data_IF_315284603104
#
_entry.id   IF_315284603104
#
_cell.length_a   1.000
_cell.length_b   1.000
_cell.length_c   1.000
_cell.angle_alpha   90.00
_cell.angle_beta   90.00
_cell.angle_gamma   90.00
#
_symmetry.space_group_name_H-M   'P 1'
#
loop_
_entity.id
_entity.type
_entity.pdbx_description
1 polymer ?
#
# COMPACT_ATOMS: atom_id res chain seq x y z
N UNK A 1 -11.98 15.26 28.78
CA UNK A 1 -10.37 15.03 28.09
C UNK A 1 -11.14 15.35 26.30
N UNK A 2 -10.67 16.46 25.68
CA UNK A 2 -10.79 16.55 24.33
C UNK A 2 -10.13 16.19 24.00
N UNK A 3 -10.65 15.21 23.02
CA UNK A 3 -10.45 14.22 22.04
C UNK A 3 -9.05 15.69 21.46
N UNK A 4 -8.32 15.40 21.35
CA UNK A 4 -7.43 16.56 20.25
C UNK A 4 -7.54 15.81 18.58
N UNK A 5 -8.02 16.86 17.77
CA UNK A 5 -8.14 16.79 16.63
C UNK A 5 -7.43 16.05 15.73
N UNK A 6 -6.76 14.93 15.44
CA UNK A 6 -6.30 14.58 14.22
C UNK A 6 -5.52 15.65 13.38
N UNK A 7 -4.49 15.78 12.63
CA UNK A 7 -3.97 17.02 11.76
C UNK A 7 -4.92 16.72 10.37
N UNK A 8 -5.55 17.98 9.85
CA UNK A 8 -6.22 17.78 8.80
C UNK A 8 -5.70 16.83 7.59
N UNK A 9 -3.97 16.56 7.32
CA UNK A 9 -3.84 15.32 6.39
C UNK A 9 -4.12 13.95 7.14
N UNK A 10 -4.33 13.99 8.35
CA UNK A 10 -4.59 12.87 8.79
C UNK A 10 -6.37 12.26 8.54
N UNK A 11 -7.09 13.29 8.60
CA UNK A 11 -7.80 13.25 8.40
C UNK A 11 -8.58 13.03 7.29
N UNK A 12 -8.01 13.47 6.42
CA UNK A 12 -8.62 13.45 4.99
C UNK A 12 -8.15 12.22 4.23
N UNK A 13 -6.65 11.66 4.71
CA UNK A 13 -6.30 10.32 4.50
C UNK A 13 -7.44 9.30 5.09
N UNK A 14 -7.79 9.36 6.65
CA UNK A 14 -8.65 8.20 6.76
C UNK A 14 -10.20 8.11 6.51
N UNK A 15 -10.89 9.34 5.67
CA UNK A 15 -11.74 9.57 4.84
C UNK A 15 -11.98 8.95 3.91
N UNK A 16 -10.56 9.47 3.21
CA UNK A 16 -10.39 9.00 1.58
C UNK A 16 -10.43 6.97 1.90
N UNK A 17 -9.53 6.60 2.57
CA UNK A 17 -10.13 5.39 3.20
C UNK A 17 -11.18 4.30 3.38
N UNK A 18 -12.00 5.35 3.63
CA UNK A 18 -13.06 4.94 4.66
C UNK A 18 -14.22 4.99 3.36
N UNK A 19 -13.75 6.24 2.07
CA UNK A 19 -14.50 6.18 1.09
C UNK A 19 -14.10 4.91 -0.12
N UNK A 20 -13.15 4.84 0.16
CA UNK A 20 -12.37 3.66 -0.75
C UNK A 20 -12.96 2.08 -0.27
N UNK A 21 -13.02 2.09 0.91
CA UNK A 21 -14.25 0.69 1.42
C UNK A 21 -15.28 0.59 1.46
N UNK A 22 -16.10 1.70 1.35
CA UNK A 22 -17.48 1.90 0.91
C UNK A 22 -17.65 1.86 -0.73
N UNK A 23 -17.27 1.48 -1.68
CA UNK A 23 -17.16 1.31 -3.19
C UNK A 23 -18.19 0.06 -3.00
N UNK A 24 -18.96 0.66 -3.83
CA UNK A 24 -19.86 -0.75 -4.20
C UNK A 24 -19.34 -1.64 -5.34
N UNK A 25 -19.33 -3.06 -4.94
CA UNK A 25 -19.10 -4.26 -5.27
C UNK A 25 -19.84 -4.70 -6.36
N UNK A 26 -21.44 -4.47 -5.97
CA UNK A 26 -22.39 -4.84 -6.71
C UNK A 26 -23.50 -5.33 -5.63
N UNK A 27 -25.07 -5.04 -5.87
CA UNK A 27 -26.22 -5.13 -4.64
C UNK A 27 -25.95 -4.94 -3.73
N UNK A 28 -24.91 -3.45 -3.68
CA UNK A 28 -25.01 -2.84 -2.66
C UNK A 28 -24.40 -3.18 -1.77
N UNK A 29 -23.81 -4.14 -1.81
CA UNK A 29 -22.13 -5.07 -0.96
C UNK A 29 -21.30 -3.48 -0.97
N UNK A 30 -20.75 -3.21 0.24
CA UNK A 30 -19.83 -2.44 0.22
C UNK A 30 -18.42 -3.54 0.16
N UNK A 31 -17.45 -3.49 -0.77
CA UNK A 31 -16.35 -4.19 -1.08
C UNK A 31 -14.95 -4.47 0.26
N UNK A 32 -15.39 -3.36 1.68
CA UNK A 32 -14.61 -3.65 2.50
C UNK A 32 -14.79 -4.18 3.20
N UNK A 33 -16.43 -4.82 3.63
CA UNK A 33 -17.07 -5.59 4.59
C UNK A 33 -17.19 -7.11 4.22
N UNK A 34 -16.56 -7.27 3.03
CA UNK A 34 -16.35 -8.89 2.66
C UNK A 34 -15.33 -9.14 3.94
N UNK A 35 -15.48 -10.14 4.65
CA UNK A 35 -14.91 -11.37 5.54
C UNK A 35 -13.58 -11.26 5.07
N UNK A 36 -13.25 -12.27 3.69
CA UNK A 36 -12.26 -12.97 3.73
C UNK A 36 -11.50 -12.30 2.05
N UNK A 37 -10.53 -11.85 1.54
CA UNK A 37 -10.07 -11.24 0.76
C UNK A 37 -8.38 -10.58 0.25
N UNK A 38 -8.39 -10.27 -0.35
CA UNK A 38 -6.70 -9.85 -0.75
C UNK A 38 -6.96 -8.84 -1.16
N UNK A 39 -5.69 -7.64 -0.92
CA UNK A 39 -5.82 -6.49 -1.74
C UNK A 39 -4.04 -5.90 -1.80
N UNK A 40 -3.93 -4.91 -2.69
CA UNK A 40 -2.59 -4.82 -2.79
C UNK A 40 -2.78 -2.78 -3.32
N UNK A 41 -1.92 -2.18 -2.31
CA UNK A 41 -1.49 -0.49 -2.67
C UNK A 41 -0.71 -0.51 -3.59
N UNK A 42 -1.12 0.71 -4.11
CA UNK A 42 -0.21 1.52 -5.40
C UNK A 42 0.06 2.67 -5.04
N UNK A 43 1.00 3.17 -5.51
CA UNK A 43 1.62 4.52 -5.32
C UNK A 43 0.98 5.70 -6.20
N UNK A 44 1.42 6.60 -6.39
CA UNK A 44 1.12 7.87 -6.92
C UNK A 44 1.50 7.71 -8.38
N UNK A 45 2.83 6.83 -8.98
CA UNK A 45 3.02 6.59 -10.06
C UNK A 45 2.65 5.29 -10.72
N UNK A 46 1.65 4.73 -9.71
CA UNK A 46 1.28 3.51 -10.32
C UNK A 46 1.66 2.40 -10.05
N UNK A 47 2.96 2.12 -8.94
CA UNK A 47 3.63 1.04 -8.67
C UNK A 47 3.05 0.63 -7.75
N UNK A 48 2.91 -1.08 -7.77
CA UNK A 48 2.01 -1.30 -6.59
C UNK A 48 3.45 -2.02 -5.68
N UNK A 49 2.92 -1.69 -4.44
CA UNK A 49 3.75 -1.27 -3.11
C UNK A 49 3.45 -2.42 -2.05
N UNK A 50 1.89 -3.35 -1.89
CA UNK A 50 2.55 -3.81 -0.63
C UNK A 50 0.71 -5.02 -0.88
N UNK A 51 1.27 -6.28 -0.91
CA UNK A 51 0.06 -7.19 -0.45
C UNK A 51 -0.11 -7.50 0.44
N UNK A 52 -1.13 -7.62 0.32
CA UNK A 52 -2.02 -8.64 1.68
C UNK A 52 -3.28 -9.17 1.79
N UNK A 53 -3.63 -10.31 2.50
CA UNK A 53 -5.04 -10.75 2.80
C UNK A 53 -5.30 -10.52 4.15
N UNK A 54 -6.55 -10.64 4.01
CA UNK A 54 -7.71 -10.65 5.42
C UNK A 54 -8.56 -11.89 5.60
N UNK A 55 -8.39 -12.95 6.48
CA UNK A 55 -9.35 -13.54 7.04
C UNK A 55 -10.76 -12.94 7.84
N UNK A 56 -10.39 -11.85 8.57
CA UNK A 56 -11.28 -11.09 9.47
C UNK A 56 -12.80 -10.48 8.81
N UNK A 57 -11.49 -9.42 8.05
CA UNK A 57 -12.32 -8.48 7.29
C UNK A 57 -11.40 -7.50 6.55
N UNK A 58 -11.87 -7.34 5.22
CA UNK A 58 -11.19 -6.22 4.53
C UNK A 58 -10.93 -5.05 5.16
N UNK A 59 -11.78 -4.23 5.42
CA UNK A 59 -12.33 -3.16 5.84
C UNK A 59 -10.98 -3.25 7.65
N UNK A 60 -11.12 -4.18 8.43
CA UNK A 60 -10.47 -4.10 9.35
C UNK A 60 -9.05 -4.19 9.03
N UNK A 61 -8.46 -5.10 8.12
CA UNK A 61 -7.07 -5.07 7.69
C UNK A 61 -6.73 -3.84 7.40
N UNK A 62 -7.48 -3.01 6.00
CA UNK A 62 -6.47 -2.16 5.53
C UNK A 62 -6.71 -0.85 6.34
N UNK A 63 -7.66 -0.52 7.07
CA UNK A 63 -7.51 0.41 8.18
C UNK A 63 -6.68 0.29 9.24
N UNK A 64 -6.01 -0.92 9.66
CA UNK A 64 -5.10 -1.28 10.47
C UNK A 64 -3.72 -0.60 9.58
N UNK A 65 -3.49 -0.79 8.28
CA UNK A 65 -2.66 -0.80 7.73
C UNK A 65 -2.40 0.66 7.62
N UNK A 66 -3.13 1.81 7.36
CA UNK A 66 -3.81 2.90 6.59
C UNK A 66 -3.86 3.93 7.88
N UNK A 67 -4.15 4.20 8.80
CA UNK A 67 -4.91 4.32 9.74
C UNK A 67 -4.46 4.19 10.62
N UNK A 68 -3.72 3.16 11.65
CA UNK A 68 -2.88 2.77 12.80
C UNK A 68 -1.28 3.09 12.49
N UNK A 69 -0.80 3.66 13.24
CA UNK A 69 0.60 3.61 13.37
C UNK A 69 1.35 2.97 14.39
N UNK A 70 0.36 2.22 14.62
CA UNK A 70 1.34 0.94 15.79
C UNK A 70 1.43 0.23 15.38
N UNK A 71 1.12 -0.09 13.41
CA UNK A 71 0.48 -1.72 12.78
C UNK A 71 2.45 -2.04 12.33
N UNK A 72 2.59 -3.07 12.43
CA UNK A 72 3.61 -4.33 12.40
C UNK A 72 4.53 -3.49 11.03
N UNK A 73 3.88 -3.35 9.68
CA UNK A 73 4.33 -2.62 8.27
C UNK A 73 4.53 -1.00 8.42
N UNK A 74 3.64 -0.23 9.13
CA UNK A 74 3.98 1.00 9.16
C UNK A 74 4.63 1.17 10.70
N UNK A 75 4.89 0.93 11.73
CA UNK A 75 5.53 0.60 12.99
C UNK A 75 6.97 0.55 12.85
N UNK A 76 7.32 -0.29 11.53
CA UNK A 76 8.67 -0.47 11.07
C UNK A 76 8.93 0.60 9.90
N UNK A 77 8.06 1.45 9.52
CA UNK A 77 8.55 2.42 8.37
C UNK A 77 8.56 1.94 7.25
N UNK A 78 7.67 0.44 7.15
CA UNK A 78 8.23 -0.23 6.10
C UNK A 78 7.13 0.17 4.86
N UNK A 79 5.60 0.86 5.10
CA UNK A 79 5.34 1.69 4.31
C UNK A 79 4.81 2.67 4.32
N UNK A 80 4.29 4.07 4.07
CA UNK A 80 3.96 5.42 4.39
C UNK A 80 2.76 5.49 3.46
N UNK A 81 1.63 5.23 4.95
CA UNK A 81 -0.01 5.30 4.49
C UNK A 81 -0.15 6.65 3.28
N UNK A 82 0.91 7.70 3.47
CA UNK A 82 0.44 8.77 2.65
C UNK A 82 0.78 8.64 0.97
N UNK A 83 2.02 7.84 0.99
CA UNK A 83 2.52 7.21 0.10
C UNK A 83 1.33 6.01 -0.91
N UNK A 84 0.27 5.52 -0.33
CA UNK A 84 -0.99 4.86 -0.83
C UNK A 84 -1.66 5.80 -2.00
N UNK A 85 -1.37 5.72 -2.91
CA UNK A 85 -2.69 6.56 -3.73
C UNK A 85 -3.87 6.14 -4.58
N UNK A 86 -3.74 4.41 -4.27
CA UNK A 86 -5.30 3.78 -4.65
C UNK A 86 -4.73 2.13 -4.02
N UNK A 87 -6.34 1.89 -3.72
CA UNK A 87 -6.41 0.34 -3.04
C UNK A 87 -6.80 -0.64 -4.08
N UNK A 88 -6.60 -1.33 -4.81
CA UNK A 88 -7.31 -2.62 -5.44
C UNK A 88 -7.48 -3.88 -4.09
N UNK A 89 -8.97 -3.84 -4.41
CA UNK A 89 -9.41 -5.32 -3.97
C UNK A 89 -10.01 -6.45 -4.30
N UNK A 90 -9.78 -7.66 -3.71
CA UNK A 90 -10.57 -9.18 -4.70
C UNK A 90 -11.40 -9.98 -3.56
N UNK A 91 -12.47 -9.46 -3.06
CA UNK A 91 -13.31 -9.55 -2.28
C UNK A 91 -13.56 -11.22 -2.66
N UNK A 92 -14.11 -11.61 -1.71
CA UNK A 92 -13.84 -13.89 -2.06
C UNK A 92 -15.35 -13.73 -1.13
N UNK A 93 -16.57 -13.40 -1.59
CA UNK A 93 -17.84 -13.13 -0.84
C UNK A 93 -18.20 -14.96 -0.56
N UNK A 94 -18.07 -15.72 -0.97
CA UNK A 94 -18.60 -17.02 -1.53
C UNK A 94 -17.25 -18.06 -0.95
N UNK A 95 -16.25 -17.28 0.10
CA UNK A 95 -15.30 -18.68 0.41
C UNK A 95 -16.02 -18.59 1.80
N UNK A 96 -15.97 -20.22 2.27
CA UNK A 96 -16.15 -20.70 3.25
C UNK A 96 -14.74 -20.86 4.28
N UNK A 97 -14.89 -20.32 5.77
CA UNK A 97 -13.98 -20.21 6.47
C UNK A 97 -13.11 -21.57 6.89
N UNK A 98 -13.34 -22.31 6.18
CA UNK A 98 -12.37 -24.17 5.99
C UNK A 98 -11.26 -23.38 5.04
N UNK A 99 -11.74 -23.31 3.90
CA UNK A 99 -10.86 -23.25 2.52
C UNK A 99 -10.86 -21.88 2.67
N UNK A 100 -10.70 -21.22 3.17
CA UNK A 100 -9.93 -19.69 3.17
C UNK A 100 -8.82 -19.58 3.55
N UNK A 101 -7.93 -20.02 4.22
CA UNK A 101 -6.54 -20.21 4.22
C UNK A 101 -6.03 -20.42 3.09
N UNK A 102 -5.99 -21.31 2.85
CA UNK A 102 -5.76 -21.83 1.64
C UNK A 102 -5.69 -21.12 0.55
N UNK A 103 -7.10 -20.90 -0.18
CA UNK A 103 -7.31 -20.03 -1.28
C UNK A 103 -6.83 -18.72 -1.24
N UNK A 104 -7.15 -18.10 0.45
CA UNK A 104 -6.12 -17.02 0.66
C UNK A 104 -4.51 -16.91 0.41
N UNK A 105 -3.90 -18.11 0.22
CA UNK A 105 -2.67 -18.15 0.31
C UNK A 105 -2.06 -17.75 -1.21
N UNK A 106 -3.22 -19.00 -2.01
CA UNK A 106 -3.02 -18.64 -3.37
C UNK A 106 -2.89 -17.42 -4.17
N UNK A 107 -4.31 -16.74 -3.46
CA UNK A 107 -4.78 -15.41 -4.16
C UNK A 107 -3.79 -13.96 -3.60
N UNK A 108 -3.19 -14.50 -2.59
CA UNK A 108 -1.97 -13.85 -2.34
C UNK A 108 -1.12 -13.75 -2.75
N UNK A 109 -0.21 -14.53 -3.55
CA UNK A 109 0.88 -15.22 -3.86
C UNK A 109 0.18 -15.15 -5.79
N UNK A 110 -0.56 -15.41 -6.04
CA UNK A 110 -1.21 -14.66 -7.52
C UNK A 110 -0.96 -13.22 -7.67
N UNK A 111 -1.46 -12.58 -6.94
CA UNK A 111 -1.49 -10.87 -6.76
C UNK A 111 0.24 -10.39 -6.66
N UNK A 112 1.00 -11.32 -5.41
CA UNK A 112 2.48 -10.96 -5.38
C UNK A 112 3.13 -11.02 -7.04
N UNK A 113 2.72 -12.00 -7.55
CA UNK A 113 3.43 -12.35 -8.88
C UNK A 113 3.32 -11.17 -10.08
N UNK A 114 1.22 -11.02 -9.56
CA UNK A 114 1.01 -9.71 -10.88
C UNK A 114 1.69 -8.36 -10.39
N UNK A 115 1.83 -8.05 -9.09
CA UNK A 115 2.69 -6.87 -8.70
C UNK A 115 4.04 -6.77 -8.94
N UNK A 116 4.60 -8.34 -9.13
CA UNK A 116 6.39 -7.86 -9.56
C UNK A 116 6.53 -7.63 -10.76
N UNK A 117 5.75 -8.75 -11.75
CA UNK A 117 5.66 -7.78 -12.92
C UNK A 117 4.95 -6.10 -13.82
N UNK A 118 3.88 -5.91 -12.71
CA UNK A 118 3.89 -4.82 -12.81
C UNK A 118 4.59 -3.90 -12.34
N UNK A 119 5.15 -4.27 -11.31
CA UNK A 119 6.74 -3.06 -10.99
C UNK A 119 7.74 -2.64 -11.66
N UNK A 120 7.99 -1.54 -11.84
CA UNK A 120 9.42 -1.05 -12.39
C UNK A 120 10.34 -1.31 -11.73
N UNK A 121 10.51 -1.66 -10.24
CA UNK A 121 11.56 -2.36 -9.67
C UNK A 121 11.60 -3.39 -9.36
N UNK A 122 10.40 -4.31 -9.92
CA UNK A 122 10.33 -5.76 -9.86
C UNK A 122 10.27 -6.11 -8.24
N UNK A 123 9.97 -4.97 -7.31
CA UNK A 123 9.65 -5.19 -5.94
C UNK A 123 8.44 -4.87 -5.35
N UNK A 124 8.42 -5.44 -3.93
CA UNK A 124 7.41 -4.99 -3.31
C UNK A 124 7.75 -4.95 -2.10
N UNK A 125 7.09 -4.04 -0.85
CA UNK A 125 7.57 -3.77 0.42
C UNK A 125 7.31 -4.61 1.50
N UNK A 126 6.65 -6.27 1.03
CA UNK A 126 6.60 -7.25 1.95
C UNK A 126 7.67 -7.44 2.49
N UNK A 127 7.45 -7.35 4.36
CA UNK A 127 8.50 -7.31 4.83
C UNK A 127 8.58 -9.38 5.06
N UNK A 128 7.20 -9.44 5.26
CA UNK A 128 7.07 -11.54 4.82
C UNK A 128 7.06 -12.00 3.40
N UNK A 129 8.14 -12.59 3.26
CA UNK A 129 7.93 -13.51 1.89
C UNK A 129 6.55 -13.98 2.07
N UNK A 130 5.96 -14.29 0.80
CA UNK A 130 4.61 -14.74 0.50
C UNK A 130 5.27 -16.20 -0.22
N UNK A 131 5.00 -17.46 -0.16
CA UNK A 131 4.69 -18.66 -0.28
C UNK A 131 4.47 -19.02 -1.30
N UNK A 132 5.66 -19.76 -2.06
CA UNK A 132 4.96 -19.83 -3.66
C UNK A 132 3.83 -21.20 -3.54
N UNK A 133 2.79 -20.67 -4.26
CA UNK A 133 1.75 -21.73 -4.73
C UNK A 133 1.31 -21.33 -5.72
N UNK A 134 0.00 -22.44 -6.12
CA UNK A 134 -0.15 -21.86 -7.60
C UNK A 134 -1.30 -21.03 -7.48
N UNK A 135 -0.69 -20.46 -8.95
CA UNK A 135 -1.71 -19.33 -9.48
C UNK A 135 -3.03 -19.42 -9.68
N UNK A 136 -4.11 -18.85 -9.05
CA UNK A 136 -5.60 -19.07 -9.27
C UNK A 136 -6.37 -18.10 -10.07
N UNK A 137 -7.15 -18.27 -10.80
CA UNK A 137 -8.41 -17.06 -11.28
C UNK A 137 -8.73 -16.37 -9.60
N UNK A 138 -8.76 -15.09 -9.77
CA UNK A 138 -9.15 -14.17 -8.80
C UNK A 138 -11.00 -13.36 -9.22
N UNK A 139 -11.14 -13.11 -8.10
CA UNK A 139 -12.49 -12.77 -8.53
C UNK A 139 -12.25 -11.55 -9.02
N UNK A 140 -13.86 -10.30 -9.59
CA UNK A 140 -13.36 -9.28 -9.87
C UNK A 140 -12.99 -8.18 -9.17
N UNK A 141 -11.92 -7.26 -9.51
CA UNK A 141 -11.26 -6.89 -8.37
C UNK A 141 -12.00 -5.25 -8.40
N UNK A 142 -11.61 -4.60 -7.73
CA UNK A 142 -12.23 -3.18 -7.40
C UNK A 142 -11.02 -2.10 -6.74
N UNK A 143 -10.36 -1.42 -7.59
CA UNK A 143 -9.14 -0.23 -7.57
C UNK A 143 -10.10 1.01 -7.46
N UNK A 144 -9.78 1.91 -6.09
CA UNK A 144 -10.31 2.92 -5.61
C UNK A 144 -9.40 4.00 -5.53
N UNK A 145 -8.91 4.83 -6.05
CA UNK A 145 -8.35 5.97 -5.16
C UNK A 145 -8.65 6.63 -3.79
N UNK A 146 -7.88 6.61 -3.23
CA UNK A 146 -7.82 7.20 -1.45
C UNK A 146 -7.81 8.35 -1.62
N UNK A 147 -7.46 9.46 -2.43
CA UNK A 147 -8.34 10.51 -2.46
C UNK A 147 -8.55 11.07 -3.71
N UNK A 148 -9.30 11.91 -3.64
CA UNK A 148 -10.54 12.91 -4.93
C UNK A 148 -9.25 13.70 -5.66
N UNK A 149 -9.53 13.38 -6.82
CA UNK A 149 -8.60 13.96 -8.31
C UNK A 149 -7.72 15.33 -7.36
N UNK A 150 -8.64 16.14 -6.93
CA UNK A 150 -7.82 17.83 -6.08
C UNK A 150 -6.88 17.61 -5.13
N UNK A 151 -7.40 16.52 -3.79
CA UNK A 151 -6.47 16.37 -3.30
C UNK A 151 -5.21 15.91 -3.19
N UNK A 152 -5.54 14.44 -4.31
CA UNK A 152 -4.79 14.03 -4.82
C UNK A 152 -3.04 14.86 -5.62
N UNK A 153 -3.94 16.00 -6.48
CA UNK A 153 -2.69 17.25 -6.92
C UNK A 153 -1.75 17.31 -5.98
N UNK A 154 -2.39 17.79 -4.88
CA UNK A 154 -2.05 18.44 -3.64
C UNK A 154 -0.66 17.40 -2.98
N UNK A 155 -0.66 16.19 -2.83
CA UNK A 155 0.07 14.63 -2.40
C UNK A 155 1.19 14.27 -3.32
N UNK A 156 0.82 14.57 -5.06
CA UNK A 156 1.82 13.84 -5.88
C UNK A 156 3.13 14.76 -6.23
N UNK A 157 2.68 16.28 -5.95
CA UNK A 157 4.30 17.15 -6.56
C UNK A 157 5.56 16.16 -5.87
N UNK A 158 6.26 15.94 -6.96
CA UNK A 158 7.51 14.97 -6.72
C UNK A 158 8.63 15.10 -5.43
N UNK A 159 8.80 16.62 -5.06
CA UNK A 159 8.82 17.36 -4.31
C UNK A 159 8.46 16.76 -2.42
N UNK A 160 7.43 16.90 -2.70
CA UNK A 160 6.60 16.50 -1.71
C UNK A 160 7.10 15.10 -1.03
N UNK A 161 6.82 13.98 -2.44
CA UNK A 161 7.23 12.81 -1.76
C UNK A 161 8.72 12.31 -2.04
N UNK A 162 9.58 13.06 -2.23
CA UNK A 162 11.01 13.08 -2.02
C UNK A 162 11.20 13.54 -0.61
N UNK A 163 10.52 14.44 -0.34
CA UNK A 163 10.57 14.47 1.41
C UNK A 163 10.34 13.44 2.34
N UNK A 164 8.79 12.89 1.91
CA UNK A 164 8.13 11.75 2.39
C UNK A 164 9.16 10.54 2.42
N UNK A 165 9.67 10.51 1.67
CA UNK A 165 10.16 9.13 0.91
C UNK A 165 11.65 9.16 1.90
N UNK A 166 12.52 10.28 1.60
CA UNK A 166 13.22 10.66 2.64
C UNK A 166 13.49 10.19 3.98
N UNK A 167 12.26 10.59 5.02
CA UNK A 167 12.17 10.57 5.87
C UNK A 167 11.34 9.24 6.33
N UNK A 168 10.96 8.50 5.50
CA UNK A 168 11.00 7.02 5.73
C UNK A 168 11.93 6.09 5.87
N UNK A 169 13.01 6.70 4.64
CA UNK A 169 14.12 5.78 4.37
C UNK A 169 14.89 5.78 5.71
N UNK A 170 14.96 7.49 6.06
CA UNK A 170 15.96 7.47 7.54
C UNK A 170 15.23 6.75 8.77
N UNK A 171 14.33 7.14 9.06
CA UNK A 171 13.27 6.31 10.09
C UNK A 171 13.59 4.33 9.78
N UNK A 172 13.30 4.04 8.34
CA UNK A 172 13.77 2.43 8.46
C UNK A 172 15.12 2.01 8.48
N UNK A 173 16.08 3.11 7.98
CA UNK A 173 17.94 2.89 8.74
C UNK A 173 18.39 3.10 10.33
N UNK A 174 17.42 3.74 10.88
CA UNK A 174 17.42 4.19 12.00
C UNK A 174 16.78 3.05 13.20
N UNK A 175 15.74 2.66 12.32
CA UNK A 175 15.17 0.98 13.07
C UNK A 175 16.01 -0.25 12.79
N UNK A 176 16.35 -0.13 11.60
CA UNK A 176 17.82 -1.30 11.26
C UNK A 176 19.19 -1.36 12.17
N UNK A 177 19.44 -0.17 12.52
CA UNK A 177 20.65 -0.16 13.63
C UNK A 177 20.32 -0.11 14.57
N UNK A 178 19.30 0.35 15.44
CA UNK A 178 18.58 0.12 16.59
C UNK A 178 18.65 -1.14 17.09
N UNK A 179 17.94 -2.31 16.29
CA UNK A 179 17.43 -3.44 16.80
C UNK A 179 17.43 -4.44 15.70
N UNK A 180 17.79 -5.42 16.30
CA UNK A 180 17.73 -7.06 15.29
C UNK A 180 16.68 -6.89 14.34
N UNK A 181 16.59 -6.93 13.19
CA UNK A 181 15.51 -6.88 12.35
C UNK A 181 15.45 -8.13 11.20
N UNK A 182 14.42 -8.62 10.44
CA UNK A 182 14.80 -9.55 9.76
C UNK A 182 15.00 -9.07 8.29
N UNK A 183 15.52 -10.29 7.38
CA UNK A 183 16.07 -9.53 6.19
C UNK A 183 15.17 -9.04 5.20
N UNK A 184 14.23 -8.94 5.54
CA UNK A 184 12.98 -8.72 4.86
C UNK A 184 12.63 -7.10 4.76
N UNK A 185 13.06 -6.66 6.00
CA UNK A 185 12.83 -4.99 6.48
C UNK A 185 14.18 -4.36 5.61
N UNK A 186 15.77 -5.26 5.69
CA UNK A 186 16.68 -4.80 4.89
C UNK A 186 16.29 -4.62 3.40
N UNK A 187 15.71 -5.46 3.06
CA UNK A 187 15.07 -5.47 1.74
C UNK A 187 14.21 -4.49 1.15
N UNK A 188 13.15 -4.20 2.13
CA UNK A 188 12.71 -2.99 2.02
C UNK A 188 13.40 -1.58 2.18
N UNK A 189 14.45 -1.30 2.64
CA UNK A 189 15.24 -0.17 3.17
C UNK A 189 15.89 -0.14 1.36
N UNK A 190 16.10 -1.05 0.48
CA UNK A 190 17.17 -0.95 -0.52
C UNK A 190 15.85 -0.88 -1.58
N UNK A 191 14.94 -1.50 -1.53
CA UNK A 191 13.86 -0.98 -2.32
C UNK A 191 13.31 0.31 -2.15
N UNK A 192 12.77 1.18 -1.17
CA UNK A 192 12.73 2.55 -1.01
C UNK A 192 13.84 3.85 -1.31
N UNK A 193 15.05 3.20 -1.32
CA UNK A 193 16.56 3.55 -1.58
C UNK A 193 16.23 3.60 -3.05
N UNK A 194 16.32 2.72 -4.12
CA UNK A 194 15.87 2.66 -5.32
C UNK A 194 14.75 3.34 -6.13
N UNK A 195 13.47 3.23 -5.37
CA UNK A 195 12.61 4.29 -5.60
C UNK A 195 12.71 5.87 -5.56
N UNK A 196 13.29 6.07 -4.48
CA UNK A 196 13.83 7.70 -4.13
C UNK A 196 14.77 8.08 -5.01
N UNK A 197 15.86 7.44 -5.72
CA UNK A 197 16.74 7.84 -6.61
C UNK A 197 16.27 7.61 -7.80
N UNK A 198 15.28 7.36 -8.67
CA UNK A 198 14.44 7.22 -9.47
C UNK A 198 13.56 8.61 -9.34
N UNK A 199 12.80 8.52 -8.42
CA UNK A 199 12.17 9.64 -8.32
C UNK A 199 13.24 11.28 -8.30
N UNK A 200 14.23 11.10 -7.95
CA UNK A 200 15.07 12.65 -7.51
C UNK A 200 15.55 12.87 -9.20
N UNK A 201 16.13 11.74 -9.57
CA UNK A 201 16.89 11.74 -11.22
C UNK A 201 15.36 11.90 -12.64
N UNK A 202 13.78 11.76 -12.24
CA UNK A 202 12.91 12.41 -13.04
C UNK A 202 12.75 13.33 -12.69
N UNK A 203 12.82 13.65 -11.43
CA UNK A 203 12.56 15.54 -11.15
C UNK A 203 13.55 16.16 -11.84
N UNK A 204 15.44 15.80 -11.34
CA UNK A 204 16.14 16.32 -11.88
C UNK A 204 16.22 16.58 -13.66
N UNK A 205 15.60 15.68 -14.59
CA UNK A 205 15.69 15.67 -15.78
C UNK A 205 14.57 16.44 -16.42
N UNK A 206 13.03 16.57 -15.11
CA UNK A 206 12.39 17.60 -15.81
C UNK A 206 12.56 19.03 -15.53
N UNK A 207 13.80 19.62 -14.33
CA UNK A 207 14.06 20.69 -14.52
C UNK A 207 14.97 21.08 -15.64
N UNK A 208 16.08 20.39 -15.88
CA UNK A 208 16.95 20.16 -17.59
C UNK A 208 16.24 20.42 -18.33
N UNK A 209 15.24 19.83 -18.61
CA UNK A 209 14.54 20.24 -19.74
C UNK A 209 14.16 21.44 -19.65
N UNK A 210 13.13 22.10 -18.62
CA UNK A 210 12.50 22.97 -18.82
C UNK A 210 13.99 24.57 -18.80
N UNK A 211 14.82 24.47 -18.29
CA UNK A 211 15.87 25.30 -18.79
C UNK A 211 16.26 25.50 -19.97
N UNK A 212 16.19 24.41 -20.48
CA UNK A 212 16.59 23.97 -22.32
C UNK A 212 15.12 24.62 -23.23
N UNK A 213 14.00 25.18 -22.63
CA UNK A 213 13.19 25.66 -23.82
C UNK A 213 12.67 27.45 -23.13
#
# INVERSE_FOLDING_TARGET
>A
MTRQKEPPEVTVLYQGVTNALNADYGDGQRVGDCQHGVYLFYDYDGEPIYVGQSRESLRGRIRRHLTNQRTDAVAMSVLDPFEVAEIEMWPFWDLSRTDAREILNRAEYTIYQKALKGSKFSVILNEKEIKAAEEIELPKSIRVPVLSTSLRKLREHPDIRLARRTRTIANLARVISERSVRPGIRRTLWAQSRRLEYLARTRLEEFEREDET
#
